data_IF_699347168355
#
_entry.id   IF_699347168355
#
_cell.length_a   1.000
_cell.length_b   1.000
_cell.length_c   1.000
_cell.angle_alpha   90.00
_cell.angle_beta   90.00
_cell.angle_gamma   90.00
#
_symmetry.space_group_name_H-M   'P 1'
#
loop_
_entity.id
_entity.type
_entity.pdbx_description
1 polymer ?
#
# COMPACT_ATOMS: atom_id res chain seq x y z
N UNK A 1 -10.08 7.75 -33.70
CA UNK A 1 -9.60 6.70 -33.02
C UNK A 1 -8.55 6.13 -32.25
N UNK A 2 -8.36 7.20 -31.07
CA UNK A 2 -7.21 6.37 -30.07
C UNK A 2 -8.09 6.24 -28.91
N UNK A 3 -9.58 6.60 -28.65
CA UNK A 3 -10.11 6.22 -27.49
C UNK A 3 -10.07 5.23 -26.84
N UNK A 4 -9.76 4.03 -27.73
CA UNK A 4 -9.88 2.43 -27.28
C UNK A 4 -8.44 1.76 -26.98
N UNK A 5 -7.23 2.71 -27.17
CA UNK A 5 -6.40 2.45 -26.95
C UNK A 5 -5.72 1.86 -26.26
N UNK A 6 -6.14 3.26 -25.24
CA UNK A 6 -5.00 3.21 -23.99
C UNK A 6 -5.63 2.59 -22.69
N UNK A 7 -6.86 1.80 -22.70
CA UNK A 7 -7.76 0.90 -21.73
C UNK A 7 -7.38 -0.49 -22.31
N UNK A 8 -6.87 -0.71 -23.43
CA UNK A 8 -6.42 -2.05 -23.80
C UNK A 8 -4.98 -2.30 -23.42
N UNK A 9 -4.16 -1.30 -23.42
CA UNK A 9 -2.70 -1.15 -22.83
C UNK A 9 -2.67 -1.26 -21.24
N UNK A 10 -3.58 -0.52 -20.37
CA UNK A 10 -3.51 -0.54 -19.43
C UNK A 10 -4.51 -2.12 -18.85
N UNK A 11 -5.29 -2.72 -19.56
CA UNK A 11 -5.83 -3.95 -19.13
C UNK A 11 -4.49 -5.28 -19.71
N UNK A 12 -3.72 -4.83 -20.81
CA UNK A 12 -2.59 -5.94 -20.79
C UNK A 12 -1.52 -5.59 -19.69
N UNK A 13 -0.94 -4.09 -19.14
CA UNK A 13 -0.37 -4.28 -18.24
C UNK A 13 -0.80 -5.15 -16.73
N UNK A 14 -2.23 -4.84 -16.52
CA UNK A 14 -2.65 -5.34 -15.05
C UNK A 14 -2.36 -6.75 -15.80
N UNK A 15 -2.79 -7.87 -16.26
CA UNK A 15 -3.04 -8.70 -17.23
C UNK A 15 -1.53 -9.39 -16.66
N UNK A 16 -0.67 -8.89 -17.32
CA UNK A 16 1.00 -9.09 -17.45
C UNK A 16 1.62 -9.50 -15.61
N UNK A 17 1.19 -8.19 -15.14
CA UNK A 17 1.41 -8.27 -13.58
C UNK A 17 0.75 -8.91 -12.87
N UNK A 18 -0.33 -9.53 -13.21
CA UNK A 18 -1.21 -10.34 -12.38
C UNK A 18 -1.22 -11.28 -12.46
N UNK A 19 -1.16 -11.98 -13.62
CA UNK A 19 -0.84 -13.61 -14.35
C UNK A 19 0.45 -13.88 -14.50
N UNK A 20 1.53 -13.15 -13.60
CA UNK A 20 2.55 -13.79 -13.32
C UNK A 20 2.59 -15.06 -12.03
N UNK A 21 2.86 -16.42 -12.70
CA UNK A 21 2.62 -17.06 -11.56
C UNK A 21 3.59 -16.78 -10.42
N UNK A 22 3.11 -16.96 -9.15
CA UNK A 22 4.39 -17.15 -7.96
C UNK A 22 5.50 -17.81 -8.00
N UNK A 23 6.74 -17.44 -8.65
CA UNK A 23 7.72 -18.91 -8.37
C UNK A 23 7.93 -19.28 -7.02
N UNK A 24 7.05 -20.31 -6.70
CA UNK A 24 7.05 -21.06 -5.71
C UNK A 24 8.42 -21.77 -5.80
N UNK A 25 9.65 -21.67 -5.65
CA UNK A 25 10.46 -22.85 -5.28
C UNK A 25 9.78 -23.57 -4.20
N UNK A 26 9.84 -24.81 -4.83
CA UNK A 26 9.77 -25.84 -3.83
C UNK A 26 11.01 -26.90 -3.70
N UNK A 27 11.06 -26.71 -2.47
CA UNK A 27 12.53 -27.03 -1.75
C UNK A 27 11.70 -28.85 -0.94
N UNK A 28 12.51 -28.99 -0.98
CA UNK A 28 12.34 -30.82 -0.38
C UNK A 28 13.56 -30.59 1.12
N UNK A 29 13.02 -30.74 2.13
CA UNK A 29 13.96 -30.31 2.85
C UNK A 29 14.26 -31.68 3.82
N UNK A 30 15.65 -31.78 3.67
CA UNK A 30 16.28 -33.12 4.37
C UNK A 30 16.69 -32.96 5.94
N UNK A 31 15.86 -33.21 6.89
CA UNK A 31 16.28 -33.07 8.29
C UNK A 31 15.60 -31.96 8.96
N UNK A 32 15.08 -32.10 10.06
CA UNK A 32 14.21 -31.09 10.73
C UNK A 32 14.80 -29.49 10.64
N UNK A 33 14.23 -28.64 9.93
CA UNK A 33 14.91 -27.17 10.23
C UNK A 33 14.07 -26.72 10.62
N UNK A 34 15.02 -26.42 11.94
CA UNK A 34 14.44 -25.00 12.96
C UNK A 34 14.44 -23.89 11.73
N UNK A 35 13.28 -23.89 11.31
CA UNK A 35 12.59 -22.37 10.11
C UNK A 35 12.81 -21.19 11.53
N UNK A 36 12.86 -20.33 11.22
CA UNK A 36 12.41 -19.08 11.57
C UNK A 36 10.91 -18.67 11.73
N UNK A 37 10.18 -18.11 11.88
CA UNK A 37 9.20 -17.41 11.49
C UNK A 37 8.95 -16.68 10.23
N UNK A 38 9.77 -16.32 9.67
CA UNK A 38 9.76 -15.88 8.98
C UNK A 38 10.64 -16.60 7.22
N UNK A 39 10.34 -17.91 7.89
CA UNK A 39 10.42 -19.24 6.33
C UNK A 39 12.09 -19.05 6.38
N UNK A 40 13.23 -18.61 7.11
CA UNK A 40 14.49 -18.79 6.84
C UNK A 40 15.14 -20.21 7.38
N UNK A 41 15.20 -21.21 6.71
CA UNK A 41 15.51 -22.42 7.42
C UNK A 41 17.04 -22.49 6.72
N UNK A 42 17.96 -23.00 7.65
CA UNK A 42 19.29 -23.72 7.61
C UNK A 42 19.89 -22.45 7.20
N UNK A 43 20.65 -21.77 7.41
CA UNK A 43 21.18 -19.92 7.38
C UNK A 43 22.69 -20.11 6.75
N UNK A 44 22.96 -21.16 6.57
CA UNK A 44 24.34 -22.08 5.96
C UNK A 44 24.75 -22.28 5.03
N UNK A 45 23.13 -23.05 4.63
CA UNK A 45 23.10 -23.73 2.94
C UNK A 45 22.41 -22.32 2.02
N UNK A 46 21.03 -22.28 2.92
CA UNK A 46 19.83 -21.69 1.56
C UNK A 46 20.08 -19.68 2.22
N UNK A 47 20.21 -19.36 0.69
CA UNK A 47 20.53 -17.89 0.50
C UNK A 47 19.10 -17.15 1.48
N UNK A 48 19.24 -16.18 1.76
CA UNK A 48 18.46 -15.29 2.62
C UNK A 48 17.42 -15.08 1.65
N UNK A 49 16.11 -14.72 2.13
CA UNK A 49 14.59 -14.73 1.21
C UNK A 49 14.95 -13.06 1.13
N UNK A 50 14.53 -12.38 -0.08
CA UNK A 50 14.44 -11.01 -0.53
C UNK A 50 13.92 -9.97 0.71
N UNK A 51 12.45 -11.25 1.31
CA UNK A 51 11.58 -10.60 2.54
C UNK A 51 12.09 -10.70 3.51
N UNK A 52 13.10 -11.26 4.15
CA UNK A 52 13.14 -11.37 4.97
C UNK A 52 13.70 -10.16 6.17
N UNK A 53 14.40 -9.32 5.64
CA UNK A 53 14.59 -8.33 6.77
C UNK A 53 12.96 -7.79 7.15
N UNK A 54 12.52 -7.43 5.86
CA UNK A 54 10.83 -6.58 6.39
C UNK A 54 10.34 -7.39 7.30
N UNK A 55 10.21 -8.57 7.42
CA UNK A 55 9.51 -9.68 8.23
C UNK A 55 9.90 -9.96 9.30
N UNK A 56 11.07 -9.32 9.68
CA UNK A 56 12.22 -9.92 10.53
C UNK A 56 11.52 -8.46 11.48
N UNK A 57 11.94 -7.54 11.08
CA UNK A 57 11.44 -6.23 11.58
C UNK A 57 10.06 -5.87 12.48
N UNK A 58 8.83 -7.08 11.48
CA UNK A 58 7.62 -7.20 12.14
C UNK A 58 7.73 -7.77 13.18
N UNK A 59 8.47 -9.12 13.41
CA UNK A 59 7.84 -10.00 14.34
C UNK A 59 9.13 -10.31 14.81
N UNK A 60 9.91 -9.31 15.26
CA UNK A 60 11.14 -9.62 16.30
C UNK A 60 11.73 -8.26 16.75
N UNK A 61 11.86 -8.17 17.97
CA UNK A 61 12.89 -6.68 18.09
C UNK A 61 14.15 -7.01 18.14
N UNK A 62 15.18 -5.92 18.30
CA UNK A 62 16.56 -6.09 17.91
C UNK A 62 17.07 -6.65 19.09
N UNK A 63 16.59 -7.42 20.11
CA UNK A 63 17.26 -8.17 20.89
C UNK A 63 16.88 -9.85 20.51
N UNK A 64 16.05 -10.12 19.25
CA UNK A 64 16.13 -11.23 18.50
C UNK A 64 14.53 -11.91 19.41
N UNK A 65 13.89 -11.51 20.45
CA UNK A 65 13.01 -11.63 20.95
C UNK A 65 11.31 -11.46 20.09
N UNK A 66 10.77 -12.65 19.86
CA UNK A 66 9.25 -12.75 19.72
C UNK A 66 8.61 -11.31 19.79
N UNK A 67 8.32 -10.90 19.10
CA UNK A 67 6.79 -9.53 19.41
C UNK A 67 5.29 -10.27 19.14
N UNK A 68 4.81 -10.80 20.47
CA UNK A 68 3.25 -11.79 20.45
C UNK A 68 2.75 -10.43 20.23
N UNK A 69 1.53 -11.06 19.28
CA UNK A 69 0.69 -10.21 18.38
C UNK A 69 1.18 -9.06 17.52
N UNK A 70 1.91 -9.57 16.64
CA UNK A 70 2.91 -9.05 15.76
C UNK A 70 2.08 -10.27 14.33
N UNK A 71 1.54 -9.88 13.37
CA UNK A 71 1.81 -10.32 11.75
C UNK A 71 2.47 -9.98 10.95
N UNK A 72 2.88 -10.62 10.14
CA UNK A 72 3.40 -10.11 8.96
C UNK A 72 2.84 -10.55 7.48
N UNK A 73 2.09 -10.05 6.63
CA UNK A 73 1.30 -10.02 5.63
C UNK A 73 1.82 -8.94 4.41
N UNK A 74 1.02 -9.62 3.44
CA UNK A 74 1.17 -8.84 2.07
C UNK A 74 1.19 -7.66 1.86
N UNK A 75 0.13 -6.84 3.43
CA UNK A 75 0.19 -5.97 2.96
C UNK A 75 1.16 -5.03 4.34
N UNK A 76 1.98 -5.56 4.44
CA UNK A 76 2.98 -5.27 5.67
C UNK A 76 2.80 -5.93 7.27
N UNK A 77 3.28 -5.07 8.25
CA UNK A 77 2.92 -5.60 9.85
C UNK A 77 1.92 -4.86 10.02
N UNK A 78 1.30 -6.01 10.73
CA UNK A 78 0.16 -5.46 11.83
C UNK A 78 0.46 -5.72 13.16
N UNK A 79 -0.05 -5.12 14.03
CA UNK A 79 0.59 -4.83 15.07
C UNK A 79 -1.15 -4.95 15.90
N UNK A 80 -1.27 -5.71 17.04
CA UNK A 80 -2.48 -5.86 18.09
C UNK A 80 -2.32 -5.19 19.13
N UNK A 81 -1.31 -4.33 18.92
CA UNK A 81 -1.40 -3.13 20.18
C UNK A 81 -2.41 -1.71 19.52
N UNK A 82 -2.92 -1.09 20.57
CA UNK A 82 -3.88 -0.19 19.13
C UNK A 82 -3.15 0.69 18.89
N UNK A 83 -1.76 1.51 19.12
CA UNK A 83 -1.18 2.43 18.77
C UNK A 83 -0.97 2.24 17.23
N UNK A 84 -0.12 1.07 17.86
CA UNK A 84 0.62 0.76 15.92
C UNK A 84 -0.53 -0.18 15.22
N UNK A 85 -1.35 -0.41 15.85
CA UNK A 85 -2.45 -1.04 14.86
C UNK A 85 -3.46 0.39 13.98
N UNK A 86 -3.11 1.51 14.61
CA UNK A 86 -3.67 2.71 14.05
C UNK A 86 -2.86 3.55 13.16
N UNK A 87 -1.53 3.40 13.07
CA UNK A 87 -0.61 3.40 12.29
C UNK A 87 -0.88 2.91 11.32
N UNK A 88 -1.03 0.94 11.24
CA UNK A 88 -0.86 0.55 10.08
C UNK A 88 -2.01 0.40 8.84
N UNK A 89 -3.18 0.73 9.52
CA UNK A 89 -4.61 0.77 9.09
C UNK A 89 -4.16 2.14 8.06
N UNK A 90 -3.79 3.54 9.36
CA UNK A 90 -3.85 4.70 8.32
C UNK A 90 -2.78 4.69 6.99
N UNK A 91 -1.94 3.76 7.67
CA UNK A 91 -0.49 4.28 5.93
C UNK A 91 -1.12 3.53 5.02
N UNK A 92 -2.44 2.17 4.86
CA UNK A 92 -3.07 1.62 4.24
C UNK A 92 -4.36 2.52 3.54
N UNK A 93 -4.78 2.96 3.96
CA UNK A 93 -5.92 3.84 3.57
C UNK A 93 -5.15 5.40 2.95
N UNK A 94 -4.60 5.34 3.44
CA UNK A 94 -3.80 6.69 2.38
C UNK A 94 -3.14 6.10 1.43
N UNK A 95 -2.89 5.31 1.42
CA UNK A 95 -2.12 4.70 0.27
C UNK A 95 -3.12 4.64 -0.92
N UNK A 96 -3.87 3.48 -0.46
CA UNK A 96 -5.19 3.39 -1.00
C UNK A 96 -6.22 4.11 -1.61
N UNK A 97 -6.33 5.28 -0.82
CA UNK A 97 -7.02 6.82 -1.23
C UNK A 97 -6.21 7.67 -1.77
N UNK A 98 -4.81 7.58 -2.20
CA UNK A 98 -3.83 7.86 -2.98
C UNK A 98 -4.01 7.71 -4.56
N UNK A 99 -3.90 6.22 -4.68
CA UNK A 99 -4.20 5.55 -5.42
C UNK A 99 -5.33 5.51 -6.48
N UNK A 100 -6.66 5.56 -5.83
CA UNK A 100 -8.02 5.78 -6.19
C UNK A 100 -8.47 7.32 -6.80
N UNK A 101 -7.56 8.05 -5.82
CA UNK A 101 -7.76 9.51 -6.31
C UNK A 101 -6.78 10.15 -7.82
N UNK A 102 -5.83 9.07 -7.88
CA UNK A 102 -4.76 9.58 -8.72
C UNK A 102 -5.07 9.24 -10.26
N UNK A 103 -6.12 7.78 -9.86
CA UNK A 103 -6.87 7.26 -11.13
C UNK A 103 -7.96 8.42 -11.62
N UNK A 104 -8.62 8.45 -10.54
CA UNK A 104 -9.80 9.61 -10.86
C UNK A 104 -9.30 10.84 -11.66
N UNK A 105 -8.29 11.19 -11.27
CA UNK A 105 -7.80 12.56 -12.10
C UNK A 105 -7.05 12.16 -13.03
N UNK A 106 -6.44 11.30 -13.67
CA UNK A 106 -5.99 10.20 -15.00
C UNK A 106 -7.55 10.28 -15.56
N UNK A 107 -8.33 10.24 -15.36
CA UNK A 107 -9.69 9.82 -15.91
C UNK A 107 -10.25 11.48 -16.28
N UNK A 108 -10.50 11.89 -15.19
CA UNK A 108 -11.15 13.31 -15.76
C UNK A 108 -10.34 14.34 -16.88
N UNK A 109 -8.90 14.00 -16.20
CA UNK A 109 -7.90 14.78 -17.28
C UNK A 109 -8.07 14.36 -18.96
N UNK A 110 -8.48 13.11 -18.99
CA UNK A 110 -8.27 12.26 -20.49
C UNK A 110 -9.90 12.62 -21.42
N UNK A 111 -11.41 13.05 -20.12
CA UNK A 111 -12.37 13.55 -20.45
C UNK A 111 -11.99 14.74 -21.21
N UNK A 112 -11.62 15.87 -20.58
CA UNK A 112 -10.99 17.30 -20.78
C UNK A 112 -10.41 16.92 -22.28
N UNK A 113 -9.92 16.65 -22.10
CA UNK A 113 -8.83 16.41 -23.58
C UNK A 113 -9.60 15.70 -24.57
N UNK A 114 -10.26 15.12 -24.27
CA UNK A 114 -10.65 14.44 -25.95
C UNK A 114 -12.54 14.85 -26.15
N UNK A 115 -12.58 16.20 -25.36
CA UNK A 115 -14.12 16.52 -25.62
C UNK A 115 -14.42 17.56 -26.72
N UNK A 116 -13.50 17.46 -28.28
CA UNK A 116 -13.30 18.08 -29.32
C UNK A 116 -14.15 19.30 -28.79
N UNK A 117 -14.38 19.70 -27.60
CA UNK A 117 -15.05 21.32 -27.85
C UNK A 117 -16.58 21.40 -27.74
N UNK A 118 -17.05 20.32 -27.17
CA UNK A 118 -18.49 20.30 -26.50
C UNK A 118 -17.93 20.44 -24.91
N UNK A 119 -18.62 21.84 -24.66
CA UNK A 119 -19.04 22.58 -23.26
C UNK A 119 -19.21 21.77 -21.88
N UNK A 120 -20.41 20.82 -22.21
CA UNK A 120 -20.92 19.87 -21.20
C UNK A 120 -19.71 18.58 -20.86
N UNK A 121 -18.90 17.68 -21.28
CA UNK A 121 -17.65 17.18 -21.35
C UNK A 121 -16.97 17.58 -20.87
N UNK A 122 -16.27 18.94 -20.66
CA UNK A 122 -14.91 19.76 -20.43
C UNK A 122 -15.64 20.26 -19.33
N UNK A 123 -16.76 20.28 -18.93
CA UNK A 123 -17.53 20.73 -17.54
C UNK A 123 -17.67 19.30 -16.65
N UNK A 124 -17.99 18.85 -17.11
CA UNK A 124 -18.07 17.30 -16.70
C UNK A 124 -16.34 16.65 -15.95
N UNK A 125 -15.77 16.87 -17.07
CA UNK A 125 -14.26 15.95 -16.69
C UNK A 125 -13.53 17.50 -15.80
N UNK A 126 -13.73 18.52 -15.38
CA UNK A 126 -13.65 19.55 -14.47
C UNK A 126 -14.20 19.22 -13.31
N UNK A 127 -15.16 19.31 -13.16
CA UNK A 127 -15.82 18.53 -12.21
C UNK A 127 -15.48 17.22 -11.32
N UNK A 128 -15.28 16.47 -12.16
CA UNK A 128 -14.66 15.26 -11.39
C UNK A 128 -13.43 15.67 -11.28
N UNK A 129 -11.79 16.08 -11.86
CA UNK A 129 -11.07 16.55 -10.80
C UNK A 129 -11.02 17.32 -10.04
N UNK A 130 -11.84 18.18 -9.46
CA UNK A 130 -11.99 19.18 -8.51
C UNK A 130 -12.86 18.23 -7.54
N UNK A 131 -13.46 17.69 -7.73
CA UNK A 131 -13.77 16.64 -6.53
C UNK A 131 -13.13 15.56 -6.01
N UNK A 132 -12.29 15.44 -7.08
CA UNK A 132 -10.47 14.42 -6.97
C UNK A 132 -9.74 15.23 -5.89
N UNK A 133 -9.48 15.86 -6.00
CA UNK A 133 -8.85 17.03 -5.57
C UNK A 133 -9.14 17.53 -4.07
N UNK A 134 -10.22 18.19 -3.77
CA UNK A 134 -10.97 18.11 -2.83
C UNK A 134 -10.90 16.98 -1.97
N UNK A 135 -11.32 15.94 -2.25
CA UNK A 135 -11.72 14.78 -1.25
C UNK A 135 -9.91 14.12 -0.61
N UNK A 136 -8.92 14.39 -1.48
CA UNK A 136 -7.77 14.29 -0.73
C UNK A 136 -7.36 15.39 0.06
N UNK A 137 -7.68 16.75 -0.16
CA UNK A 137 -7.17 17.59 0.68
C UNK A 137 -8.16 17.91 1.61
N UNK A 138 -9.49 17.36 2.23
CA UNK A 138 -9.60 17.26 2.91
C UNK A 138 -9.43 15.41 4.23
N UNK A 139 -8.79 14.72 3.52
CA UNK A 139 -7.69 13.74 3.77
C UNK A 139 -6.58 13.66 4.73
N UNK A 140 -5.98 14.65 4.02
CA UNK A 140 -4.65 15.36 4.56
C UNK A 140 -5.00 16.17 5.40
N UNK A 141 -5.50 17.05 5.34
CA UNK A 141 -6.12 18.37 6.70
C UNK A 141 -6.50 17.82 8.01
N UNK A 142 -7.37 16.33 7.84
CA UNK A 142 -7.76 15.12 8.96
C UNK A 142 -6.83 15.05 9.21
N UNK A 143 -5.62 14.44 8.79
CA UNK A 143 -4.42 14.19 9.30
C UNK A 143 -3.67 14.95 9.97
N UNK A 144 -3.52 15.91 9.20
CA UNK A 144 -2.56 17.41 9.97
C UNK A 144 -2.80 17.82 11.35
N UNK A 145 -4.77 17.38 11.42
CA UNK A 145 -5.27 17.57 12.45
C UNK A 145 -4.81 16.93 13.36
N UNK A 146 -5.23 15.57 13.39
CA UNK A 146 -4.91 14.67 14.48
C UNK A 146 -3.58 14.45 14.71
N UNK A 147 -2.59 14.81 13.64
CA UNK A 147 -1.11 15.20 14.30
C UNK A 147 -0.91 16.50 15.18
N UNK A 148 -1.27 17.52 14.89
CA UNK A 148 -1.42 18.68 15.76
C UNK A 148 -2.12 18.74 17.05
N UNK A 149 -3.30 17.89 17.58
CA UNK A 149 -4.21 18.36 18.60
C UNK A 149 -3.64 16.71 19.45
N UNK A 150 -3.30 15.88 18.36
CA UNK A 150 -2.82 14.36 19.44
C UNK A 150 -1.42 14.70 19.72
N UNK A 151 -0.36 14.93 18.96
CA UNK A 151 0.79 14.62 19.30
C UNK A 151 1.29 16.05 19.91
N UNK A 152 1.06 17.58 19.65
CA UNK A 152 1.56 18.69 19.84
C UNK A 152 1.32 18.68 21.07
N UNK A 153 -0.33 18.78 21.42
CA UNK A 153 -0.97 19.58 22.21
C UNK A 153 -1.23 18.27 23.31
N UNK A 154 -1.57 17.13 23.40
CA UNK A 154 -2.04 16.18 24.17
C UNK A 154 -0.62 15.51 24.38
N UNK A 155 0.67 15.38 23.82
CA UNK A 155 1.50 14.51 24.21
C UNK A 155 1.45 13.23 24.29
N UNK A 156 0.65 12.23 23.53
CA UNK A 156 0.41 10.88 23.65
C UNK A 156 1.21 10.16 23.30
N UNK A 157 2.15 9.37 23.64
CA UNK A 157 3.47 8.90 23.50
C UNK A 157 2.53 7.67 22.31
N UNK A 158 3.41 7.87 21.36
CA UNK A 158 3.02 6.43 20.37
C UNK A 158 2.84 6.88 18.87
N UNK A 159 2.61 8.09 18.49
CA UNK A 159 2.17 8.65 16.82
C UNK A 159 3.62 8.85 16.43
N UNK A 160 4.81 7.79 16.62
CA UNK A 160 5.74 8.10 15.64
C UNK A 160 6.41 7.45 15.86
#
# INVERSE_FOLDING_TARGET
MPRLLLPLLFLTFVLFRFFHPPVFAAVTPTGIPTCDLCGWCNRTINPKPPDWTSCRQCLYDSSGNELKGNYYTVLGCFSTKPEKFVQSILTIVFGAAGGIAFMAVLWGSATVLTSSGNPEKIQAGKDMITSSILGILIIVFSVFLLRVIGFDILKIPGFG
#
